data_IF_505528141337
#
_entry.id   IF_505528141337
#
_cell.length_a   1.000
_cell.length_b   1.000
_cell.length_c   1.000
_cell.angle_alpha   90.00
_cell.angle_beta   90.00
_cell.angle_gamma   90.00
#
_symmetry.space_group_name_H-M   'P 1'
#
loop_
_entity.id
_entity.type
_entity.pdbx_description
1 polymer ?
#
# COMPACT_ATOMS: atom_id res chain seq x y z
N UNK A 1 -31.04 -67.68 -36.67
CA UNK A 1 -30.25 -67.75 -37.52
C UNK A 1 -28.88 -67.57 -37.26
N UNK A 2 -28.16 -67.81 -36.40
CA UNK A 2 -26.46 -68.46 -37.06
C UNK A 2 -26.25 -68.28 -38.37
N UNK A 3 -24.70 -67.46 -38.37
CA UNK A 3 -23.50 -67.94 -38.16
C UNK A 3 -22.31 -66.76 -37.71
N UNK A 4 -21.95 -66.75 -36.40
CA UNK A 4 -20.64 -67.85 -35.86
C UNK A 4 -19.40 -67.30 -37.43
N UNK A 5 -18.43 -66.93 -37.45
CA UNK A 5 -16.78 -67.47 -36.77
C UNK A 5 -16.12 -66.11 -37.19
N UNK A 6 -14.86 -65.87 -36.10
CA UNK A 6 -13.94 -65.06 -35.91
C UNK A 6 -12.36 -65.75 -36.79
N UNK A 7 -11.33 -65.46 -36.99
CA UNK A 7 -10.60 -63.84 -36.37
C UNK A 7 -9.10 -63.48 -37.43
N UNK A 8 -8.31 -62.50 -37.05
CA UNK A 8 -6.96 -63.21 -37.13
C UNK A 8 -6.03 -61.91 -37.65
N UNK A 9 -5.31 -61.01 -37.18
CA UNK A 9 -3.97 -60.55 -37.59
C UNK A 9 -3.69 -60.15 -39.20
N UNK A 10 -3.09 -59.27 -38.80
CA UNK A 10 -2.10 -58.10 -38.71
C UNK A 10 -1.25 -57.38 -39.86
N UNK A 11 -0.59 -56.32 -39.77
CA UNK A 11 0.27 -55.78 -40.45
C UNK A 11 0.18 -54.25 -39.66
N UNK A 12 1.79 -53.85 -39.18
CA UNK A 12 1.99 -52.95 -38.84
C UNK A 12 2.55 -51.76 -39.91
N UNK A 13 1.96 -50.73 -39.69
CA UNK A 13 2.61 -49.53 -40.63
C UNK A 13 3.41 -48.67 -39.65
N UNK A 14 4.67 -48.33 -39.59
CA UNK A 14 5.69 -47.22 -38.73
C UNK A 14 5.58 -46.12 -39.72
N UNK A 15 5.48 -45.16 -38.90
CA UNK A 15 5.06 -43.68 -38.94
C UNK A 15 6.16 -42.73 -38.20
N UNK A 16 7.60 -42.63 -38.69
CA UNK A 16 8.16 -41.87 -37.35
C UNK A 16 7.56 -40.41 -37.23
N UNK A 17 7.08 -40.12 -36.18
CA UNK A 17 6.61 -38.83 -36.00
C UNK A 17 7.94 -38.20 -34.66
N UNK A 18 8.83 -37.23 -35.56
CA UNK A 18 9.73 -36.68 -34.73
C UNK A 18 9.15 -35.60 -33.58
N UNK A 19 9.24 -36.12 -33.00
CA UNK A 19 8.98 -35.28 -31.26
C UNK A 19 9.66 -34.13 -31.22
N UNK A 20 9.09 -32.32 -32.42
CA UNK A 20 9.88 -31.49 -31.58
C UNK A 20 9.03 -31.06 -30.30
N UNK A 21 9.83 -31.40 -28.82
CA UNK A 21 9.97 -30.88 -27.53
C UNK A 21 9.68 -29.47 -27.67
N UNK A 22 8.94 -28.67 -27.69
CA UNK A 22 8.78 -27.11 -27.26
C UNK A 22 8.90 -27.11 -26.08
N UNK A 23 10.22 -26.81 -25.61
CA UNK A 23 10.30 -26.56 -23.88
C UNK A 23 10.13 -25.50 -23.67
N UNK A 24 8.78 -25.03 -23.05
CA UNK A 24 7.97 -23.61 -22.54
C UNK A 24 9.45 -23.52 -21.39
N UNK A 25 10.01 -22.59 -21.85
CA UNK A 25 11.15 -21.72 -21.32
C UNK A 25 9.68 -20.87 -20.05
N UNK A 26 9.57 -21.44 -19.05
CA UNK A 26 9.19 -20.08 -18.28
C UNK A 26 9.71 -19.19 -18.06
N UNK A 27 9.22 -18.09 -18.20
CA UNK A 27 9.83 -16.55 -17.61
C UNK A 27 10.07 -16.91 -16.42
N UNK A 28 11.12 -16.47 -16.02
CA UNK A 28 11.20 -16.17 -14.48
C UNK A 28 9.87 -15.33 -14.21
N UNK A 29 9.29 -15.81 -13.02
CA UNK A 29 7.94 -14.86 -12.69
C UNK A 29 8.71 -13.28 -12.61
N UNK A 30 8.32 -12.34 -13.13
CA UNK A 30 8.40 -11.17 -13.01
C UNK A 30 8.45 -10.53 -11.68
N UNK A 31 9.72 -10.14 -11.01
CA UNK A 31 9.75 -9.64 -9.37
C UNK A 31 9.26 -8.52 -9.25
N UNK A 32 8.57 -7.59 -9.18
CA UNK A 32 8.08 -6.34 -8.26
C UNK A 32 9.40 -6.44 -7.71
N UNK A 33 10.25 -5.45 -7.85
CA UNK A 33 11.28 -4.96 -7.11
C UNK A 33 11.14 -3.26 -6.91
N UNK A 34 11.50 -3.28 -5.21
CA UNK A 34 11.35 -1.64 -4.75
C UNK A 34 12.05 -0.78 -5.25
N UNK A 35 11.78 0.13 -5.19
CA UNK A 35 12.21 1.12 -5.62
C UNK A 35 13.54 1.47 -4.77
N UNK A 36 14.87 2.30 -6.09
CA UNK A 36 15.70 2.16 -5.03
C UNK A 36 15.83 3.20 -3.87
N UNK A 37 15.00 4.44 -3.92
CA UNK A 37 14.58 5.06 -2.95
C UNK A 37 14.31 4.03 -1.58
N UNK A 38 13.19 3.09 -1.69
CA UNK A 38 12.73 2.34 -0.55
C UNK A 38 13.90 1.36 0.07
N UNK A 39 14.52 1.10 -1.13
CA UNK A 39 15.85 0.06 -0.80
C UNK A 39 16.59 0.52 0.19
N UNK A 40 16.90 1.70 -0.43
CA UNK A 40 17.84 2.53 0.35
C UNK A 40 17.47 3.38 1.86
N UNK A 41 16.10 3.52 1.84
CA UNK A 41 15.31 3.14 2.98
C UNK A 41 15.54 2.04 4.47
N UNK A 42 15.33 1.03 3.45
CA UNK A 42 15.28 0.04 4.38
C UNK A 42 16.39 -0.85 4.42
N UNK A 43 17.51 -0.45 4.03
CA UNK A 43 19.11 -1.29 4.43
C UNK A 43 19.57 -1.28 5.47
N UNK A 44 19.45 -0.05 6.48
CA UNK A 44 19.72 -0.32 7.74
C UNK A 44 18.98 -0.41 9.09
N UNK A 45 17.19 -1.13 8.70
CA UNK A 45 16.45 -1.60 9.69
C UNK A 45 16.23 -2.77 9.30
N UNK A 46 15.90 -3.56 10.44
CA UNK A 46 15.25 -4.78 10.19
C UNK A 46 13.97 -4.73 10.66
N UNK A 47 13.25 -4.82 9.37
CA UNK A 47 11.81 -4.77 9.09
C UNK A 47 11.17 -6.23 8.93
N UNK A 48 9.83 -6.10 9.33
CA UNK A 48 9.17 -7.21 9.65
C UNK A 48 8.16 -7.45 8.11
N UNK A 49 8.11 -7.72 7.57
CA UNK A 49 7.76 -7.44 5.65
C UNK A 49 6.10 -8.47 6.03
N UNK A 50 6.14 -9.52 6.73
CA UNK A 50 4.65 -10.05 6.84
C UNK A 50 3.29 -9.22 6.83
N UNK A 51 3.16 -8.11 7.69
CA UNK A 51 2.29 -6.90 7.48
C UNK A 51 2.00 -6.87 6.38
N UNK A 52 2.71 -6.23 5.59
CA UNK A 52 2.57 -5.67 4.27
C UNK A 52 2.12 -7.01 3.10
N UNK A 53 2.97 -7.99 3.64
CA UNK A 53 2.69 -9.07 2.80
C UNK A 53 1.17 -9.53 3.06
N UNK A 54 0.43 -9.68 3.64
CA UNK A 54 -0.67 -10.13 4.04
C UNK A 54 -1.48 -9.38 3.35
N UNK A 55 -1.55 -7.81 3.55
CA UNK A 55 -2.04 -6.84 3.52
C UNK A 55 -2.49 -6.81 1.80
N UNK A 56 -0.96 -7.09 1.13
CA UNK A 56 -1.02 -7.57 -0.14
C UNK A 56 -2.00 -8.70 -0.84
N UNK A 57 -1.75 -9.36 -0.09
CA UNK A 57 -2.58 -10.53 -0.67
C UNK A 57 -4.06 -10.50 -0.42
N UNK A 58 -4.57 -10.00 1.02
CA UNK A 58 -6.06 -9.64 1.12
C UNK A 58 -6.04 -8.81 0.00
N UNK A 59 -5.72 -8.07 -0.38
CA UNK A 59 -6.06 -6.46 -1.40
C UNK A 59 -6.02 -7.01 -2.91
N UNK A 60 -5.24 -8.01 -2.88
CA UNK A 60 -5.12 -9.08 -4.33
C UNK A 60 -6.78 -9.89 -4.44
N UNK A 61 -6.95 -10.46 -3.37
CA UNK A 61 -8.27 -11.32 -3.69
C UNK A 61 -9.35 -9.98 -3.53
N UNK A 62 -9.34 -8.65 -3.57
CA UNK A 62 -9.93 -7.88 -3.84
C UNK A 62 -10.59 -7.08 -5.37
N UNK A 63 -9.61 -7.82 -6.22
CA UNK A 63 -9.45 -7.58 -7.17
C UNK A 63 -10.62 -8.04 -8.14
N UNK A 64 -11.55 -7.80 -9.00
CA UNK A 64 -12.52 -8.10 -9.55
C UNK A 64 -12.08 -8.55 -11.05
N UNK A 65 -11.62 -9.21 -12.04
CA UNK A 65 -10.73 -9.20 -13.21
C UNK A 65 -9.68 -7.91 -13.43
N UNK A 66 -8.70 -7.88 -12.05
CA UNK A 66 -7.33 -7.24 -12.17
C UNK A 66 -7.53 -5.71 -11.28
N UNK A 67 -9.21 -5.34 -11.44
CA UNK A 67 -9.36 -4.13 -11.20
C UNK A 67 -10.26 -3.79 -9.23
N UNK A 68 -9.56 -3.27 -8.91
CA UNK A 68 -10.84 -2.54 -7.84
C UNK A 68 -12.25 -2.29 -7.51
N UNK A 69 -13.02 -2.72 -7.94
CA UNK A 69 -14.74 -1.94 -7.94
C UNK A 69 -15.14 -1.39 -6.51
N UNK A 70 -15.36 -0.21 -7.39
CA UNK A 70 -16.15 0.89 -6.94
C UNK A 70 -17.73 0.78 -6.36
N UNK A 71 -18.71 1.54 -5.98
CA UNK A 71 -20.20 1.34 -6.25
C UNK A 71 -20.78 1.48 -7.75
N UNK A 72 -19.99 2.37 -8.51
CA UNK A 72 -20.48 2.91 -9.87
C UNK A 72 -19.62 1.91 -10.77
N UNK A 73 -18.61 1.10 -10.88
CA UNK A 73 -18.42 0.47 -11.60
C UNK A 73 -16.53 0.50 -11.00
N UNK A 74 -15.29 -0.12 -11.99
CA UNK A 74 -14.04 -0.11 -11.31
C UNK A 74 -13.92 1.60 -10.76
N UNK A 75 -12.97 1.13 -9.88
CA UNK A 75 -12.06 2.35 -9.26
C UNK A 75 -10.69 2.54 -10.09
N UNK A 76 -10.67 2.88 -10.83
CA UNK A 76 -9.24 3.31 -11.39
C UNK A 76 -7.84 3.57 -10.61
N UNK A 77 -8.44 5.13 -10.37
CA UNK A 77 -7.39 5.52 -9.31
C UNK A 77 -7.10 4.76 -8.06
N UNK A 78 -8.28 4.17 -7.92
CA UNK A 78 -7.36 2.83 -6.36
C UNK A 78 -6.97 1.60 -6.82
N UNK A 79 -7.42 1.12 -8.27
CA UNK A 79 -6.62 0.26 -8.56
C UNK A 79 -5.22 0.41 -9.19
N UNK A 80 -4.59 1.84 -9.36
CA UNK A 80 -3.61 2.52 -9.82
C UNK A 80 -2.76 2.40 -8.38
N UNK A 81 -3.37 2.74 -7.27
CA UNK A 81 -2.84 2.67 -6.15
C UNK A 81 -2.52 1.25 -5.60
N UNK A 82 -3.32 0.63 -5.74
CA UNK A 82 -3.21 -0.75 -5.12
C UNK A 82 -1.98 -1.17 -6.06
N UNK A 83 -1.99 -1.12 -7.31
CA UNK A 83 -0.93 -1.77 -7.73
C UNK A 83 0.19 -1.00 -7.84
N UNK A 84 0.79 -0.08 -7.21
CA UNK A 84 2.09 0.90 -6.81
C UNK A 84 2.06 0.17 -5.19
N UNK A 85 0.74 0.13 -4.73
CA UNK A 85 1.28 -0.26 -3.14
C UNK A 85 1.92 -2.08 -3.13
N UNK A 86 1.40 -2.76 -3.36
CA UNK A 86 1.83 -4.18 -4.08
C UNK A 86 3.24 -4.30 -4.52
N UNK A 87 3.49 -3.28 -5.40
CA UNK A 87 4.70 -3.56 -6.15
C UNK A 87 5.73 -3.03 -5.23
N UNK A 88 6.03 -2.60 -3.61
CA UNK A 88 6.57 -2.76 -3.13
C UNK A 88 6.94 -3.90 -2.22
N UNK A 89 5.87 -5.24 -2.67
CA UNK A 89 6.21 -5.89 -1.36
C UNK A 89 6.84 -7.17 -2.70
N UNK A 90 7.90 -8.36 -2.00
CA UNK A 90 8.35 -9.18 -2.52
C UNK A 90 7.40 -10.47 -3.56
N UNK A 91 7.66 -10.48 -4.39
CA UNK A 91 6.43 -11.99 -5.33
C UNK A 91 5.05 -11.27 -5.37
N UNK A 92 4.73 -10.13 -5.24
CA UNK A 92 3.57 -9.35 -5.74
C UNK A 92 3.63 -8.92 -7.42
N UNK A 93 5.06 -9.57 -8.34
CA UNK A 93 4.39 -9.04 -9.65
C UNK A 93 3.95 -9.20 -9.96
N UNK A 94 2.99 -10.59 -10.15
CA UNK A 94 2.24 -11.05 -10.90
C UNK A 94 0.86 -10.59 -10.61
N UNK A 95 0.82 -9.90 -9.49
CA UNK A 95 -0.66 -9.00 -9.17
C UNK A 95 -0.40 -7.55 -9.68
N UNK A 96 0.96 -7.05 -9.83
CA UNK A 96 1.08 -5.94 -10.48
C UNK A 96 0.72 -6.10 -12.08
N UNK A 97 1.14 -7.21 -12.91
CA UNK A 97 1.11 -7.48 -14.12
C UNK A 97 -0.81 -7.71 -14.65
N UNK A 98 -1.34 -8.28 -13.33
CA UNK A 98 -2.86 -9.03 -13.80
C UNK A 98 -3.29 -7.45 -13.80
N UNK A 99 -3.38 -6.49 -12.46
CA UNK A 99 -3.28 -5.11 -12.45
C UNK A 99 -3.59 -4.61 -13.83
N UNK A 100 -2.16 -4.37 -14.52
CA UNK A 100 -1.82 -3.34 -15.72
C UNK A 100 -2.89 -3.67 -16.99
N UNK A 101 -2.35 -5.54 -17.18
CA UNK A 101 -3.59 -6.21 -18.43
C UNK A 101 -5.02 -5.72 -18.00
N UNK A 102 -5.02 -5.32 -16.79
CA UNK A 102 -6.88 -4.87 -16.86
C UNK A 102 -7.15 -3.70 -17.28
N UNK A 103 -6.03 -2.88 -16.84
CA UNK A 103 -6.16 -1.34 -16.77
C UNK A 103 -6.11 -0.63 -18.08
N UNK A 104 -4.22 -1.65 -18.75
CA UNK A 104 -3.75 -0.59 -20.08
C UNK A 104 -4.98 -0.60 -20.69
N UNK A 105 -6.14 -1.60 -21.52
CA UNK A 105 -6.67 -1.37 -22.70
C UNK A 105 -7.98 -0.36 -22.32
N UNK A 106 -7.89 0.18 -20.90
CA UNK A 106 -9.21 0.62 -20.69
C UNK A 106 -8.50 1.98 -20.30
N UNK A 107 -7.41 2.20 -20.13
CA UNK A 107 -7.07 3.72 -19.43
C UNK A 107 -7.14 5.11 -19.94
N UNK A 108 -8.17 4.93 -21.23
CA UNK A 108 -8.98 6.61 -21.42
C UNK A 108 -10.44 6.20 -20.46
N UNK A 109 -11.03 5.74 -20.35
CA UNK A 109 -11.99 5.85 -19.19
C UNK A 109 -11.38 6.55 -17.98
N UNK A 110 -10.51 6.30 -17.69
CA UNK A 110 -9.49 6.95 -16.36
C UNK A 110 -9.03 8.41 -16.99
N UNK A 111 -8.36 8.70 -18.03
CA UNK A 111 -7.69 9.80 -18.26
C UNK A 111 -8.72 10.55 -18.98
N UNK A 112 -9.49 10.48 -19.89
CA UNK A 112 -10.66 11.14 -20.56
C UNK A 112 -9.77 10.93 -21.93
N UNK A 113 -11.02 10.81 -22.97
CA UNK A 113 -10.98 10.75 -24.59
C UNK A 113 -9.71 11.48 -24.95
N UNK A 114 -8.84 12.84 -24.43
CA UNK A 114 -7.82 13.19 -25.16
C UNK A 114 -9.03 14.77 -25.99
N UNK A 115 -9.90 14.67 -26.34
CA UNK A 115 -10.71 15.70 -27.31
C UNK A 115 -11.44 16.69 -26.48
N UNK A 116 -11.90 16.13 -25.58
CA UNK A 116 -13.26 16.70 -24.68
C UNK A 116 -12.90 16.40 -23.31
N UNK A 117 -12.20 15.68 -23.36
CA UNK A 117 -12.37 15.11 -21.47
C UNK A 117 -10.24 14.66 -21.80
N UNK A 118 -9.95 15.45 -20.57
CA UNK A 118 -7.81 15.62 -20.36
C UNK A 118 -7.59 16.06 -19.40
N UNK A 119 -7.31 14.73 -18.24
CA UNK A 119 -7.36 15.03 -16.95
C UNK A 119 -5.80 14.96 -16.26
N UNK A 120 -4.67 15.96 -16.15
CA UNK A 120 -3.81 16.07 -15.90
C UNK A 120 -3.45 15.32 -14.89
N UNK A 121 -4.38 14.85 -13.51
CA UNK A 121 -3.68 14.30 -12.19
C UNK A 121 -3.74 12.86 -12.55
N UNK A 122 -4.67 12.17 -13.29
CA UNK A 122 -5.26 11.10 -14.01
C UNK A 122 -4.01 10.96 -14.82
N UNK A 123 -3.78 11.38 -15.63
CA UNK A 123 -2.43 10.91 -16.58
C UNK A 123 -1.26 10.36 -16.24
N UNK A 124 -0.55 11.92 -15.35
CA UNK A 124 0.59 11.69 -14.48
C UNK A 124 0.92 10.25 -13.57
N UNK A 125 -0.58 10.06 -12.89
CA UNK A 125 -0.32 9.13 -12.30
C UNK A 125 -0.51 7.52 -13.03
N UNK A 126 -1.31 7.60 -13.78
CA UNK A 126 -0.97 6.19 -14.61
C UNK A 126 -0.02 6.16 -15.23
N UNK A 127 0.73 7.16 -15.82
CA UNK A 127 1.99 7.12 -16.52
C UNK A 127 2.93 6.84 -15.33
N UNK A 128 2.86 7.40 -14.23
CA UNK A 128 4.23 6.93 -13.07
C UNK A 128 3.58 5.21 -12.72
N UNK A 129 2.35 4.82 -12.89
CA UNK A 129 1.81 3.20 -12.75
C UNK A 129 2.33 2.42 -13.68
N UNK A 130 2.33 2.84 -15.04
CA UNK A 130 2.99 2.35 -16.11
C UNK A 130 4.26 1.95 -15.93
N UNK A 131 5.55 2.52 -15.65
CA UNK A 131 6.44 2.78 -15.54
C UNK A 131 6.84 1.77 -14.00
N UNK A 132 5.77 1.76 -13.65
CA UNK A 132 6.08 0.55 -11.83
C UNK A 132 5.64 -0.81 -12.73
N UNK A 133 4.81 -0.52 -13.48
CA UNK A 133 4.55 -1.99 -14.21
C UNK A 133 5.19 -2.72 -15.17
N UNK A 134 6.47 -1.69 -15.18
CA UNK A 134 7.32 -1.71 -16.36
C UNK A 134 7.08 -1.88 -17.65
N UNK A 135 5.65 -0.97 -17.75
CA UNK A 135 5.55 -0.39 -19.11
C UNK A 135 5.94 0.60 -19.86
N UNK A 136 5.27 0.78 -21.22
CA UNK A 136 6.13 2.52 -21.55
C UNK A 136 4.87 3.10 -21.62
N UNK A 137 5.55 4.17 -21.13
CA UNK A 137 4.11 5.52 -20.89
C UNK A 137 3.71 6.52 -22.14
N UNK A 138 4.40 6.16 -22.46
CA UNK A 138 4.25 7.14 -23.96
C UNK A 138 3.32 6.06 -25.30
N UNK A 139 3.08 4.91 -25.00
CA UNK A 139 2.21 4.14 -25.76
C UNK A 139 1.49 3.29 -25.03
N UNK A 140 0.83 3.72 -23.89
CA UNK A 140 0.15 2.72 -22.76
C UNK A 140 -1.22 3.02 -23.08
N UNK A 141 -2.35 1.68 -23.65
CA UNK A 141 -3.29 1.81 -24.48
C UNK A 141 -3.23 2.10 -25.41
N UNK A 142 -2.37 2.38 -26.12
CA UNK A 142 -2.70 2.98 -27.61
C UNK A 142 -2.34 4.76 -27.34
N UNK A 143 -2.16 5.11 -26.15
CA UNK A 143 -1.74 6.84 -25.51
C UNK A 143 -0.80 7.37 -25.27
N UNK A 144 0.11 8.37 -25.56
CA UNK A 144 1.11 8.72 -25.20
C UNK A 144 0.48 9.64 -23.93
N UNK A 145 0.51 9.24 -22.65
CA UNK A 145 0.50 9.89 -21.48
C UNK A 145 1.47 10.88 -21.07
N UNK A 146 2.63 10.73 -21.42
CA UNK A 146 3.26 11.60 -21.21
C UNK A 146 3.33 13.07 -22.39
N UNK A 147 3.13 12.71 -23.30
CA UNK A 147 2.67 14.32 -24.11
C UNK A 147 1.20 14.35 -23.76
N UNK A 148 -0.25 14.05 -23.40
CA UNK A 148 -1.01 14.33 -23.41
C UNK A 148 -1.00 15.25 -21.49
N UNK A 149 0.57 14.54 -21.03
CA UNK A 149 0.17 15.55 -19.74
C UNK A 149 1.51 16.94 -20.23
N UNK A 150 2.22 16.76 -21.31
CA UNK A 150 2.47 17.99 -21.71
C UNK A 150 1.88 19.00 -22.30
N UNK A 151 0.81 18.79 -22.94
CA UNK A 151 -0.11 19.22 -23.22
C UNK A 151 -1.52 19.86 -22.01
N UNK A 152 -1.27 18.94 -20.85
CA UNK A 152 -2.14 19.72 -19.43
C UNK A 152 -0.82 20.18 -18.32
N UNK A 153 0.79 20.81 -18.79
CA UNK A 153 1.05 21.31 -18.24
C UNK A 153 1.52 22.57 -18.89
N UNK A 154 0.89 23.64 -18.31
CA UNK A 154 1.01 25.26 -18.48
C UNK A 154 2.16 26.25 -19.07
N UNK A 155 2.24 26.63 -20.36
CA UNK A 155 3.36 27.14 -20.83
C UNK A 155 2.95 28.69 -20.18
N UNK A 156 4.04 29.39 -20.82
CA UNK A 156 4.20 30.89 -20.83
C UNK A 156 4.71 32.02 -21.72
N UNK A 157 3.78 32.49 -22.51
CA UNK A 157 2.55 32.96 -22.40
C UNK A 157 1.58 32.01 -22.83
N UNK A 158 0.78 31.69 -22.06
CA UNK A 158 -0.27 30.24 -22.68
C UNK A 158 -1.37 31.07 -24.09
N UNK A 159 -1.10 30.13 -25.07
CA UNK A 159 -2.58 30.69 -25.72
C UNK A 159 -3.90 30.28 -25.47
N UNK A 160 -4.78 31.74 -25.19
CA UNK A 160 -6.27 31.30 -24.69
C UNK A 160 -6.90 30.72 -25.99
N UNK A 161 -6.35 31.08 -27.35
CA UNK A 161 -7.58 30.42 -28.23
C UNK A 161 -7.29 28.49 -28.46
N UNK A 162 -5.69 28.24 -28.05
CA UNK A 162 -5.77 26.79 -28.20
C UNK A 162 -5.88 26.17 -26.80
N UNK A 163 -5.73 26.61 -25.69
CA UNK A 163 -6.22 26.10 -24.40
C UNK A 163 -6.78 27.24 -23.41
N UNK A 164 -7.94 27.31 -23.67
CA UNK A 164 -8.75 28.66 -22.52
C UNK A 164 -8.97 27.89 -21.01
N UNK A 165 -8.36 26.90 -21.20
CA UNK A 165 -8.02 26.20 -19.34
C UNK A 165 -6.54 26.14 -19.09
N UNK A 166 -5.93 26.57 -19.68
CA UNK A 166 -4.23 26.61 -19.20
C UNK A 166 -4.08 27.76 -18.46
N UNK A 167 -3.47 27.87 -17.26
CA UNK A 167 -3.58 29.04 -16.56
C UNK A 167 -2.23 29.62 -16.78
N UNK A 168 -1.93 30.61 -16.73
CA UNK A 168 -0.63 31.31 -17.53
C UNK A 168 0.42 31.61 -16.13
N UNK A 169 0.37 30.19 -15.74
CA UNK A 169 1.64 29.89 -14.83
C UNK A 169 2.13 28.81 -15.53
N UNK A 170 3.24 28.97 -15.50
CA UNK A 170 4.53 28.02 -16.13
C UNK A 170 4.78 26.79 -15.17
N UNK A 171 4.67 25.90 -15.81
CA UNK A 171 4.46 24.28 -15.46
C UNK A 171 3.27 23.87 -14.34
N UNK A 172 1.95 24.75 -13.89
CA UNK A 172 0.77 24.28 -13.48
C UNK A 172 0.03 22.97 -14.58
N UNK A 173 -0.30 21.96 -13.78
CA UNK A 173 -0.75 21.27 -14.69
C UNK A 173 -2.45 22.06 -14.55
N UNK A 174 -3.57 21.78 -15.44
CA UNK A 174 -4.62 21.68 -15.61
C UNK A 174 -5.44 21.01 -16.04
N UNK A 175 -6.65 20.44 -16.05
CA UNK A 175 -7.41 19.75 -16.65
C UNK A 175 -8.12 20.37 -17.79
N UNK A 176 -8.49 19.25 -18.50
CA UNK A 176 -9.45 19.53 -20.33
C UNK A 176 -10.72 19.32 -19.70
N UNK A 177 -11.76 20.00 -19.81
CA UNK A 177 -13.22 18.76 -19.18
C UNK A 177 -13.96 19.92 -19.34
N UNK A 178 -15.26 19.41 -19.87
CA UNK A 178 -16.79 19.92 -19.33
C UNK A 178 -17.01 20.68 -18.11
N UNK A 179 -16.81 19.78 -16.98
CA UNK A 179 -16.80 19.93 -15.92
C UNK A 179 -15.83 20.99 -14.97
N UNK A 180 -14.77 21.23 -15.58
CA UNK A 180 -14.14 22.54 -15.07
C UNK A 180 -12.25 21.60 -14.57
N UNK A 181 -11.89 22.71 -13.90
CA UNK A 181 -10.27 22.29 -13.94
C UNK A 181 -10.55 21.59 -12.28
N UNK A 182 -9.46 20.50 -11.84
CA UNK A 182 -9.82 19.70 -10.69
C UNK A 182 -8.48 19.50 -10.54
N UNK A 183 -7.35 19.75 -10.99
CA UNK A 183 -5.96 19.98 -10.65
C UNK A 183 -5.85 20.55 -9.56
N UNK A 184 -4.82 20.04 -8.57
CA UNK A 184 -4.45 20.06 -7.28
C UNK A 184 -2.84 19.83 -7.04
N UNK A 185 -2.20 19.79 -5.62
CA UNK A 185 -1.01 19.34 -5.59
C UNK A 185 -0.97 18.10 -5.63
N UNK A 186 -1.91 16.98 -5.57
CA UNK A 186 -1.64 15.69 -5.41
C UNK A 186 -1.39 15.46 -6.97
N UNK A 187 -1.93 16.14 -8.07
CA UNK A 187 -2.14 15.46 -9.60
C UNK A 187 -0.36 16.10 -10.47
N UNK A 188 -0.13 17.04 -9.48
CA UNK A 188 1.19 18.13 -9.97
C UNK A 188 2.21 17.39 -9.00
N UNK A 189 2.18 16.51 -7.57
CA UNK A 189 3.37 15.60 -7.56
C UNK A 189 3.76 14.32 -8.24
N UNK A 190 2.52 14.02 -8.68
CA UNK A 190 2.34 12.64 -9.86
C UNK A 190 3.06 13.37 -11.42
N UNK A 191 2.82 14.50 -11.84
CA UNK A 191 3.14 15.30 -13.14
C UNK A 191 4.81 15.95 -12.76
N UNK A 192 4.93 16.36 -11.46
CA UNK A 192 6.49 16.14 -11.62
C UNK A 192 7.42 15.15 -11.67
N UNK A 193 6.68 13.50 -10.93
CA UNK A 193 7.41 12.53 -11.49
C UNK A 193 7.62 12.01 -12.50
N UNK A 194 6.53 11.81 -13.10
CA UNK A 194 6.23 11.49 -14.86
C UNK A 194 6.84 12.38 -15.66
N UNK A 195 6.92 13.49 -15.30
CA UNK A 195 7.46 14.01 -16.49
C UNK A 195 9.15 14.05 -16.40
N UNK A 196 9.78 14.23 -15.31
CA UNK A 196 11.29 14.14 -14.63
C UNK A 196 11.85 13.11 -15.57
N UNK A 197 11.20 11.35 -15.06
CA UNK A 197 11.28 10.26 -15.69
C UNK A 197 10.90 10.28 -17.23
N UNK A 198 10.46 10.80 -17.39
CA UNK A 198 10.33 11.11 -18.70
C UNK A 198 11.13 11.81 -19.63
N UNK A 199 12.07 12.88 -18.75
CA UNK A 199 13.16 13.80 -19.04
C UNK A 199 12.29 15.06 -20.45
N UNK A 200 11.19 15.15 -19.98
CA UNK A 200 10.44 15.77 -20.51
C UNK A 200 11.06 17.76 -20.30
N UNK A 201 10.89 18.33 -21.59
CA UNK A 201 11.61 19.63 -21.25
C UNK A 201 10.67 20.74 -20.01
N UNK A 202 8.79 19.94 -20.03
CA UNK A 202 7.89 20.51 -18.65
C UNK A 202 8.66 20.36 -17.72
N UNK A 203 9.55 19.38 -17.17
CA UNK A 203 9.89 18.72 -15.47
C UNK A 203 10.10 19.76 -14.85
N UNK A 204 11.32 20.51 -15.34
CA UNK A 204 11.70 21.86 -14.50
C UNK A 204 10.71 22.85 -14.06
N UNK A 205 9.80 23.63 -15.12
CA UNK A 205 8.79 24.16 -14.63
C UNK A 205 7.96 23.54 -13.54
N UNK A 206 6.73 22.40 -14.65
CA UNK A 206 6.30 21.72 -13.26
C UNK A 206 6.82 21.48 -11.71
N UNK A 207 8.35 20.99 -11.62
CA UNK A 207 8.87 21.16 -10.40
C UNK A 207 8.46 22.29 -9.49
N UNK A 208 8.93 23.73 -10.42
CA UNK A 208 9.28 25.25 -9.68
C UNK A 208 7.47 25.48 -9.61
N UNK A 209 6.44 24.58 -10.29
CA UNK A 209 5.04 25.51 -9.65
C UNK A 209 4.83 24.27 -8.30
N UNK A 210 5.59 22.95 -8.17
CA UNK A 210 4.87 22.34 -7.00
C UNK A 210 5.81 22.88 -5.92
N UNK A 211 7.00 23.13 -5.99
CA UNK A 211 8.04 23.99 -5.14
C UNK A 211 7.42 25.10 -4.59
N UNK A 212 6.33 25.90 -4.98
CA UNK A 212 5.91 27.04 -4.68
C UNK A 212 4.74 26.35 -3.81
N UNK A 213 4.22 25.38 -4.16
CA UNK A 213 3.03 25.42 -2.99
C UNK A 213 3.23 24.61 -2.26
N UNK A 214 4.28 24.59 -1.68
CA UNK A 214 4.92 24.63 -0.34
C UNK A 214 5.04 26.05 0.89
N UNK A 215 4.16 25.54 1.81
CA UNK A 215 4.13 26.69 2.67
C UNK A 215 5.57 27.20 4.02
N UNK A 216 5.90 28.11 4.09
CA UNK A 216 6.99 28.61 4.68
C UNK A 216 7.47 27.53 6.26
N UNK A 217 6.32 27.36 6.62
CA UNK A 217 6.37 25.68 7.56
C UNK A 217 6.31 24.32 6.69
N UNK A 218 6.80 24.33 5.66
CA UNK A 218 7.27 22.94 5.06
C UNK A 218 6.26 22.50 4.53
N UNK A 219 4.72 22.42 5.02
CA UNK A 219 3.78 21.87 4.71
C UNK A 219 3.49 22.21 3.10
N UNK A 220 3.01 21.11 2.55
CA UNK A 220 2.19 21.51 1.04
C UNK A 220 0.43 21.33 1.11
N UNK A 221 0.27 22.91 0.63
CA UNK A 221 -1.45 22.88 0.56
C UNK A 221 -1.79 22.41 -0.59
N UNK A 222 -3.45 21.29 0.03
CA UNK A 222 -4.18 20.85 -1.15
C UNK A 222 -4.41 21.25 -2.47
N UNK A 223 -5.30 22.40 -2.61
CA UNK A 223 -5.37 23.07 -3.63
C UNK A 223 -4.85 24.50 -4.03
N UNK A 224 -4.71 24.61 -5.51
CA UNK A 224 -3.97 25.78 -6.05
C UNK A 224 -5.12 27.00 -5.66
N UNK A 225 -4.26 28.10 -5.65
CA UNK A 225 -5.00 29.33 -5.74
C UNK A 225 -5.83 29.25 -7.25
N UNK A 226 -6.61 30.37 -7.47
CA UNK A 226 -7.60 30.12 -8.66
C UNK A 226 -6.42 30.56 -9.78
N UNK A 227 -6.68 30.01 -11.30
CA UNK A 227 -5.74 30.03 -12.16
C UNK A 227 -5.51 31.36 -12.82
N UNK A 228 -6.35 32.58 -12.59
CA UNK A 228 -6.35 33.59 -12.90
C UNK A 228 -5.45 34.49 -12.18
N UNK A 229 -5.59 34.06 -10.77
CA UNK A 229 -4.83 34.80 -9.91
C UNK A 229 -2.96 35.03 -10.12
N UNK A 230 -2.14 35.99 -10.13
CA UNK A 230 -0.95 35.39 -10.47
C UNK A 230 0.30 35.55 -8.90
N UNK A 231 -0.46 35.26 -8.14
CA UNK A 231 0.53 35.19 -6.68
C UNK A 231 -0.26 33.20 -6.64
N UNK A 232 0.58 32.70 -6.62
CA UNK A 232 0.16 31.36 -6.59
C UNK A 232 0.79 30.52 -5.74
N UNK A 233 1.83 30.80 -4.83
CA UNK A 233 2.48 30.51 -3.63
C UNK A 233 1.80 30.15 -2.70
N UNK A 234 1.82 28.95 -1.99
CA UNK A 234 1.21 28.62 -0.34
C UNK A 234 1.99 30.17 0.56
N UNK A 235 1.19 30.53 1.76
CA UNK A 235 0.75 31.30 2.76
C UNK A 235 0.51 30.30 3.56
N UNK A 236 0.98 30.51 4.47
CA UNK A 236 0.80 29.69 5.81
C UNK A 236 -0.77 30.41 6.47
N UNK A 237 -1.87 29.75 7.32
CA UNK A 237 -2.45 30.75 7.95
C UNK A 237 -3.80 30.79 6.96
N UNK A 238 -3.44 31.32 5.56
CA UNK A 238 -4.42 31.86 4.92
C UNK A 238 -5.14 30.77 4.16
N UNK A 239 -6.75 31.45 3.95
CA UNK A 239 -7.64 30.57 3.49
C UNK A 239 -7.32 29.70 2.33
N UNK A 240 -7.68 28.35 1.29
CA UNK A 240 -7.42 28.11 0.46
C UNK A 240 -5.76 27.62 0.31
N UNK A 241 -4.43 27.79 1.23
CA UNK A 241 -3.47 27.35 1.10
C UNK A 241 -3.30 26.70 2.35
N UNK A 242 -4.83 25.93 3.30
CA UNK A 242 -4.40 24.85 4.34
C UNK A 242 -3.60 23.91 3.90
N UNK A 243 -2.17 23.58 5.14
CA UNK A 243 -1.39 22.49 4.86
C UNK A 243 -2.41 21.08 5.06
N UNK A 244 -2.02 20.15 4.46
CA UNK A 244 -2.23 18.56 4.35
C UNK A 244 -1.33 17.95 4.12
N UNK A 245 -1.46 16.90 5.26
CA UNK A 245 -0.25 16.19 5.54
C UNK A 245 -0.54 14.93 4.36
N UNK A 246 -1.76 14.82 3.43
CA UNK A 246 -2.02 13.67 2.35
C UNK A 246 -0.85 14.51 1.52
N UNK A 247 -1.11 15.61 1.07
CA UNK A 247 -0.74 16.38 -0.33
C UNK A 247 1.18 16.44 0.31
N UNK A 248 1.57 16.83 1.52
CA UNK A 248 2.65 16.56 1.97
C UNK A 248 2.53 15.25 1.96
N UNK A 249 2.64 14.41 1.98
CA UNK A 249 3.23 13.19 2.00
C UNK A 249 3.44 12.72 0.66
N UNK A 250 2.47 12.94 0.33
CA UNK A 250 2.45 12.27 -1.90
C UNK A 250 3.31 13.14 -2.89
N UNK A 251 3.43 15.04 -2.22
CA UNK A 251 4.52 15.81 -2.86
C UNK A 251 5.99 15.01 -1.89
N UNK A 252 6.36 14.40 -1.49
CA UNK A 252 7.27 14.04 -0.63
C UNK A 252 7.81 12.97 -1.68
N UNK A 253 7.32 11.48 -1.42
CA UNK A 253 6.93 10.49 -1.98
C UNK A 253 7.56 10.79 -3.61
N UNK A 254 6.36 11.67 -3.98
CA UNK A 254 6.94 11.71 -5.61
C UNK A 254 8.16 12.44 -6.39
N UNK A 255 8.23 13.75 -5.36
CA UNK A 255 10.00 14.32 -5.58
C UNK A 255 10.88 13.36 -5.08
N UNK A 256 10.79 12.71 -3.95
CA UNK A 256 11.67 11.33 -3.70
C UNK A 256 11.89 10.47 -5.29
N UNK A 257 10.68 10.04 -5.57
CA UNK A 257 10.90 8.67 -6.93
C UNK A 257 10.95 9.90 -8.14
N UNK A 258 10.60 10.89 -8.48
CA UNK A 258 11.59 11.45 -9.65
C UNK A 258 12.61 11.71 -10.01
N UNK A 259 13.85 10.96 -8.52
CA UNK A 259 14.83 11.51 -9.55
C UNK A 259 15.83 12.29 -8.82
N UNK A 260 14.75 13.77 -9.14
CA UNK A 260 15.00 15.13 -8.75
C UNK A 260 16.38 15.44 -7.53
N UNK A 261 17.22 15.70 -7.47
CA UNK A 261 18.15 16.05 -6.65
C UNK A 261 19.17 17.18 -5.97
N UNK A 262 18.71 18.09 -7.13
CA UNK A 262 18.53 19.68 -6.53
C UNK A 262 18.41 20.21 -5.34
N UNK A 263 18.97 21.11 -4.96
CA UNK A 263 19.42 21.96 -3.73
C UNK A 263 18.11 22.12 -3.46
N UNK A 264 16.88 22.61 -4.35
CA UNK A 264 15.26 23.08 -4.44
C UNK A 264 14.91 21.84 -3.35
N UNK A 265 15.19 21.05 -4.69
CA UNK A 265 14.00 19.50 -4.13
C UNK A 265 14.42 19.38 -2.42
N UNK A 266 15.82 19.26 -2.83
CA UNK A 266 16.13 18.92 -1.15
C UNK A 266 16.19 19.63 0.02
N UNK A 267 15.86 20.58 0.03
CA UNK A 267 15.30 21.81 0.68
C UNK A 267 13.95 22.00 1.48
N UNK A 268 13.20 21.22 0.12
CA UNK A 268 11.94 21.23 0.34
C UNK A 268 11.93 20.25 0.52
N UNK A 269 12.14 19.20 0.68
CA UNK A 269 12.18 17.31 1.52
C UNK A 269 12.16 17.58 3.15
N UNK A 270 13.08 18.01 2.97
CA UNK A 270 13.75 18.79 4.82
C UNK A 270 12.65 19.27 5.54
N UNK A 271 12.24 20.20 5.07
CA UNK A 271 11.30 21.05 5.63
C UNK A 271 9.88 20.15 5.61
N UNK A 272 9.53 19.64 4.69
CA UNK A 272 8.12 18.67 4.87
C UNK A 272 8.41 17.45 5.99
N UNK A 273 9.70 16.96 5.80
CA UNK A 273 10.14 15.99 6.84
C UNK A 273 10.00 16.55 8.59
N UNK A 274 10.44 17.53 8.85
CA UNK A 274 10.04 18.32 10.13
C UNK A 274 8.98 18.79 10.25
N UNK A 275 8.03 19.09 9.26
CA UNK A 275 6.88 19.46 8.95
C UNK A 275 5.92 18.12 9.63
N UNK A 276 5.67 17.02 9.05
CA UNK A 276 5.40 15.84 9.05
C UNK A 276 5.78 14.98 10.28
N UNK A 277 6.99 15.14 10.62
CA UNK A 277 7.31 14.82 12.15
C UNK A 277 6.55 15.28 13.15
N UNK A 278 6.77 16.99 13.19
CA UNK A 278 5.84 18.22 14.32
C UNK A 278 4.83 17.16 14.36
N UNK A 279 4.23 16.97 12.87
CA UNK A 279 2.64 16.37 13.37
C UNK A 279 2.50 14.76 14.02
N UNK A 280 3.27 14.39 13.73
CA UNK A 280 3.23 12.67 14.47
C UNK A 280 2.82 13.09 16.09
N UNK A 281 1.70 12.42 16.41
CA UNK A 281 1.98 12.12 17.85
C UNK A 281 2.36 11.14 18.13
N UNK A 282 2.53 11.03 19.54
CA UNK A 282 3.50 10.08 20.51
C UNK A 282 3.27 9.02 19.79
N UNK A 283 1.72 8.52 19.95
CA UNK A 283 1.57 6.81 19.15
C UNK A 283 1.40 6.87 17.76
N UNK A 284 1.99 7.72 17.04
CA UNK A 284 2.81 7.33 15.39
C UNK A 284 1.42 7.94 14.36
N UNK A 285 0.53 7.94 15.03
CA UNK A 285 -0.62 8.37 14.38
C UNK A 285 -0.40 10.02 13.90
N UNK A 286 -0.64 10.55 12.96
CA UNK A 286 -0.98 11.48 11.97
C UNK A 286 -2.23 12.10 11.43
N UNK A 287 -3.13 13.28 11.88
CA UNK A 287 -4.50 13.92 11.40
C UNK A 287 -4.35 14.12 10.09
N UNK A 288 -5.54 13.78 9.34
CA UNK A 288 -5.75 14.14 8.44
C UNK A 288 -5.92 16.14 8.25
N UNK A 289 -6.38 16.78 7.16
CA UNK A 289 -6.53 18.25 6.99
C UNK A 289 -8.09 18.37 6.67
N UNK A 290 -8.67 19.13 6.58
CA UNK A 290 -10.03 19.09 6.00
C UNK A 290 -11.31 19.47 7.18
N UNK A 291 -12.30 19.26 6.49
CA UNK A 291 -13.47 19.14 7.48
C UNK A 291 -13.83 17.89 7.76
N UNK A 292 -14.44 17.66 8.96
CA UNK A 292 -14.26 16.13 9.32
C UNK A 292 -13.10 15.25 9.96
N UNK A 293 -11.68 16.33 9.92
CA UNK A 293 -10.66 16.00 10.05
C UNK A 293 -10.19 14.95 10.83
N UNK A 294 -9.50 13.40 10.97
CA UNK A 294 -9.71 12.90 11.59
C UNK A 294 -8.35 12.07 11.29
N UNK A 295 -7.77 10.97 13.09
CA UNK A 295 -6.72 10.15 12.92
C UNK A 295 -6.98 8.90 12.33
N UNK A 296 -6.12 8.42 10.97
CA UNK A 296 -6.98 7.25 10.26
C UNK A 296 -5.38 6.78 9.49
N UNK A 297 -5.71 5.65 9.53
CA UNK A 297 -4.72 4.60 8.39
C UNK A 297 -3.87 5.19 6.87
N UNK A 298 -4.84 5.72 6.15
CA UNK A 298 -4.38 6.58 5.09
C UNK A 298 -3.42 7.94 5.29
N UNK A 299 -3.64 8.62 5.88
CA UNK A 299 -2.89 9.71 6.39
C UNK A 299 -1.42 9.36 7.40
N UNK A 300 -1.47 8.50 8.36
CA UNK A 300 -0.34 8.11 9.24
C UNK A 300 0.20 7.10 7.55
N UNK A 301 -0.19 6.13 7.08
CA UNK A 301 0.87 5.19 6.13
C UNK A 301 1.29 6.31 5.23
N UNK A 302 0.76 7.17 4.73
CA UNK A 302 1.31 7.94 3.25
C UNK A 302 2.34 8.91 4.18
N UNK A 303 1.93 9.39 5.35
CA UNK A 303 3.25 10.02 6.24
C UNK A 303 4.23 9.42 6.71
N UNK A 304 3.92 7.98 7.30
CA UNK A 304 5.40 7.38 7.67
C UNK A 304 5.57 6.91 6.72
N UNK A 305 5.29 6.43 5.61
CA UNK A 305 6.19 6.01 4.25
C UNK A 305 7.19 7.49 3.73
N UNK A 306 6.44 8.18 3.69
CA UNK A 306 7.29 9.64 3.23
C UNK A 306 8.80 10.15 3.82
N UNK A 307 8.21 10.05 5.42
CA UNK A 307 9.34 10.50 6.65
C UNK A 307 10.22 8.43 6.51
N UNK A 308 9.74 7.59 6.14
CA UNK A 308 10.50 6.72 5.84
C UNK A 308 11.86 6.49 4.75
N UNK A 309 10.90 7.09 3.22
CA UNK A 309 11.70 7.75 2.51
C UNK A 309 13.00 8.70 2.17
N UNK A 310 13.08 9.30 3.42
CA UNK A 310 13.90 10.50 3.78
C UNK A 310 14.16 10.26 4.89
N UNK A 311 14.74 8.64 5.35
CA UNK A 311 15.28 8.20 6.50
C UNK A 311 14.64 8.84 7.55
N UNK A 312 13.70 9.55 7.98
CA UNK A 312 13.37 8.80 9.35
C UNK A 312 12.80 8.01 10.00
N UNK A 313 13.89 7.37 10.21
CA UNK A 313 12.87 5.86 10.50
C UNK A 313 12.26 5.81 12.03
N UNK A 314 12.69 6.60 12.78
CA UNK A 314 11.95 6.80 14.37
C UNK A 314 10.67 7.25 14.18
N UNK A 315 10.47 8.07 12.88
CA UNK A 315 9.02 8.31 12.63
C UNK A 315 8.14 7.58 11.94
N UNK A 316 8.76 6.82 10.73
CA UNK A 316 8.72 5.60 10.01
C UNK A 316 7.83 4.89 10.90
N UNK A 317 8.99 4.03 11.97
CA UNK A 317 8.55 3.15 12.91
C UNK A 317 7.25 3.03 13.72
N UNK A 318 7.18 4.93 14.18
CA UNK A 318 5.97 5.06 14.86
C UNK A 318 4.97 4.81 14.31
N UNK A 319 4.67 5.49 12.86
CA UNK A 319 3.33 5.36 11.80
C UNK A 319 3.35 3.98 11.38
N UNK A 320 4.18 2.99 11.17
CA UNK A 320 3.78 1.44 11.09
C UNK A 320 3.20 1.05 12.04
N UNK A 321 4.06 1.15 13.36
CA UNK A 321 3.31 0.61 14.48
C UNK A 321 1.83 0.97 14.61
N UNK A 322 1.51 2.14 14.66
CA UNK A 322 0.11 2.83 14.42
C UNK A 322 -0.67 1.68 13.44
N UNK A 323 -0.23 1.48 12.09
CA UNK A 323 -0.51 1.25 11.19
C UNK A 323 -0.96 -0.29 12.12
N UNK A 324 0.00 -1.25 11.88
CA UNK A 324 0.30 -2.12 12.38
C UNK A 324 -0.62 -3.15 13.58
N UNK A 325 -1.31 -1.73 14.90
CA UNK A 325 -2.35 -2.01 15.34
C UNK A 325 -3.85 -2.17 14.74
N UNK A 326 -3.72 -1.22 13.63
CA UNK A 326 -5.37 -1.43 12.64
C UNK A 326 -5.19 -3.00 11.88
N UNK A 327 -4.42 -3.67 11.56
CA UNK A 327 -4.62 -4.75 11.08
C UNK A 327 -4.61 -6.04 11.84
N UNK A 328 -6.15 -6.39 12.09
CA UNK A 328 -6.49 -7.10 12.93
C UNK A 328 -6.06 -8.66 12.41
N UNK A 329 -4.79 -9.74 12.94
CA UNK A 329 -5.02 -10.84 13.00
C UNK A 329 -5.35 -11.86 13.67
N UNK A 330 -6.29 -11.86 13.06
CA UNK A 330 -7.07 -13.17 13.87
C UNK A 330 -6.95 -14.67 13.57
N UNK A 331 -6.42 -15.64 14.40
CA UNK A 331 -6.22 -16.78 13.93
C UNK A 331 -6.26 -18.09 14.99
N UNK A 332 -6.28 -19.28 14.62
CA UNK A 332 -6.42 -20.16 15.25
C UNK A 332 -8.28 -19.91 16.66
N UNK A 333 -7.85 -19.97 17.86
CA UNK A 333 -9.18 -20.18 18.90
C UNK A 333 -9.36 -18.39 18.88
N UNK A 334 -8.41 -17.70 18.81
CA UNK A 334 -8.94 -16.11 18.72
C UNK A 334 -9.53 -15.89 17.21
N UNK A 335 -10.00 -16.95 16.64
CA UNK A 335 -10.92 -16.39 15.56
C UNK A 335 -11.84 -15.61 15.74
N UNK A 336 -12.51 -14.27 14.77
CA UNK A 336 -13.46 -13.35 14.75
C UNK A 336 -14.28 -13.32 13.24
N UNK A 337 -14.94 -12.81 13.42
CA UNK A 337 -16.00 -12.82 11.91
C UNK A 337 -14.23 -12.17 10.69
N UNK A 338 -13.57 -11.19 11.37
CA UNK A 338 -12.57 -10.38 10.68
C UNK A 338 -11.26 -12.05 9.99
N UNK A 339 -11.87 -13.22 10.90
CA UNK A 339 -10.80 -13.95 10.08
C UNK A 339 -10.60 -14.50 8.65
N UNK A 340 -11.94 -14.48 8.11
CA UNK A 340 -12.01 -14.30 6.93
C UNK A 340 -11.48 -12.92 5.95
N UNK A 341 -11.17 -11.88 6.45
CA UNK A 341 -10.18 -10.92 6.37
C UNK A 341 -9.00 -10.64 6.57
N UNK A 342 -8.19 -11.82 6.83
CA UNK A 342 -6.77 -11.68 7.40
C UNK A 342 -5.89 -11.09 6.32
N UNK A 343 -5.22 -9.85 7.19
CA UNK A 343 -4.34 -9.03 6.59
C UNK A 343 -5.14 -7.89 5.56
N UNK A 344 -6.87 -7.34 5.89
CA UNK A 344 -6.91 -6.41 5.64
C UNK A 344 -7.29 -5.25 6.91
N UNK A 345 -6.97 -3.71 6.30
CA UNK A 345 -6.44 -2.94 7.30
C UNK A 345 -7.45 -2.15 7.74
N UNK A 346 -7.59 -1.41 8.97
CA UNK A 346 -9.12 -0.60 8.96
C UNK A 346 -8.80 0.88 8.75
N UNK A 347 -9.37 1.40 8.59
CA UNK A 347 -9.21 2.83 8.65
C UNK A 347 -8.98 3.61 9.72
N UNK A 348 -9.64 2.96 10.90
CA UNK A 348 -9.51 2.92 12.22
C UNK A 348 -9.63 2.39 13.36
N UNK A 349 -9.31 2.33 14.72
CA UNK A 349 -9.40 1.09 15.48
C UNK A 349 -10.73 0.85 15.57
N UNK A 350 -12.17 1.51 15.56
CA UNK A 350 -13.17 1.48 15.98
C UNK A 350 -14.10 0.88 15.05
N UNK A 351 -13.51 0.81 13.49
CA UNK A 351 -13.64 -0.44 12.44
C UNK A 351 -13.21 -1.46 12.62
N UNK A 352 -12.16 -1.67 13.02
CA UNK A 352 -11.26 -3.06 13.06
C UNK A 352 -12.25 -3.48 14.41
N UNK A 353 -12.35 -2.62 15.66
CA UNK A 353 -13.25 -3.33 16.61
C UNK A 353 -14.64 -3.96 16.11
N UNK A 354 -15.48 -3.28 15.47
CA UNK A 354 -17.16 -3.68 15.39
C UNK A 354 -17.12 -4.53 14.29
N UNK A 355 -15.99 -4.35 13.29
CA UNK A 355 -16.14 -5.86 12.27
C UNK A 355 -15.65 -7.01 12.74
N UNK A 356 -14.86 -7.22 14.11
CA UNK A 356 -14.86 -8.39 14.96
C UNK A 356 -15.88 -9.35 15.38
N UNK A 357 -16.88 -8.87 15.26
CA UNK A 357 -18.31 -9.70 15.70
C UNK A 357 -19.34 -9.83 14.41
N UNK A 358 -19.43 -8.65 13.07
CA UNK A 358 -19.70 -9.04 12.03
C UNK A 358 -18.76 -9.32 10.72
N UNK A 359 -17.92 -9.25 10.77
CA UNK A 359 -16.78 -9.25 9.83
C UNK A 359 -16.67 -7.74 8.78
N UNK A 360 -16.62 -7.28 7.78
CA UNK A 360 -16.43 -6.20 7.09
C UNK A 360 -17.65 -6.43 6.16
N UNK A 361 -18.77 -5.12 6.15
CA UNK A 361 -19.97 -5.19 5.54
C UNK A 361 -19.78 -5.27 4.07
N UNK A 362 -19.94 -5.41 2.96
CA UNK A 362 -20.21 -4.33 1.31
C UNK A 362 -19.98 -2.83 1.61
N UNK A 363 -21.05 -2.58 2.68
CA UNK A 363 -20.66 -1.09 2.54
C UNK A 363 -20.00 -0.45 2.94
N UNK A 364 -19.19 -0.93 3.91
CA UNK A 364 -17.51 -0.65 4.25
C UNK A 364 -16.55 -1.55 3.28
N UNK A 365 -16.83 -1.94 2.22
CA UNK A 365 -15.48 -2.19 2.11
C UNK A 365 -14.47 -1.75 1.35
N UNK A 366 -15.00 -0.98 0.73
CA UNK A 366 -14.41 0.41 -0.14
C UNK A 366 -13.20 1.22 0.92
N UNK A 367 -13.97 1.96 1.97
CA UNK A 367 -13.40 2.11 3.22
C UNK A 367 -12.03 1.06 3.57
N UNK A 368 -12.54 -0.02 3.45
CA UNK A 368 -11.20 -0.60 3.87
C UNK A 368 -10.14 -1.17 2.55
N UNK A 369 -10.44 -1.32 1.35
CA UNK A 369 -9.78 -1.42 0.32
C UNK A 369 -8.55 -0.30 0.37
N UNK A 370 -9.15 1.14 0.62
CA UNK A 370 -8.76 2.25 0.06
C UNK A 370 -7.19 2.46 1.20
N UNK A 371 -8.07 1.97 2.48
CA UNK A 371 -7.17 1.91 3.92
C UNK A 371 -5.96 1.06 3.69
N UNK A 372 -6.17 -0.42 3.25
CA UNK A 372 -5.14 -1.26 3.08
C UNK A 372 -4.73 -0.93 1.97
N UNK A 373 -4.83 -0.35 1.09
CA UNK A 373 -3.83 -0.08 -0.31
C UNK A 373 -2.63 0.92 -0.19
N UNK A 374 -3.02 1.88 0.97
CA UNK A 374 -2.08 2.98 1.38
C UNK A 374 -1.33 2.11 2.51
N UNK A 375 -1.82 1.29 3.06
CA UNK A 375 -1.32 0.75 4.44
C UNK A 375 -0.35 0.15 4.47
N UNK A 376 0.05 -0.64 3.10
CA UNK A 376 0.67 -1.69 2.70
C UNK A 376 2.11 -0.63 1.95
N UNK A 377 1.89 0.52 2.15
CA UNK A 377 3.41 1.32 2.08
C UNK A 377 3.84 1.77 3.42
N UNK A 378 3.14 2.10 4.17
CA UNK A 378 3.26 2.32 5.55
C UNK A 378 4.33 1.02 6.53
N UNK A 379 3.55 -0.16 6.44
CA UNK A 379 3.93 -1.40 6.71
C UNK A 379 5.01 -2.09 6.16
N UNK A 380 5.90 -1.23 5.33
CA UNK A 380 7.18 -1.52 4.96
C UNK A 380 7.85 -0.96 5.83
N UNK A 381 7.50 -0.18 7.26
CA UNK A 381 8.80 0.16 8.08
C UNK A 381 8.30 -0.62 9.36
N UNK A 382 7.44 -2.01 9.26
CA UNK A 382 7.01 -2.28 10.53
C UNK A 382 8.36 -2.89 11.17
N UNK A 383 8.80 -2.63 12.27
CA UNK A 383 9.78 -3.23 12.86
C UNK A 383 10.00 -4.90 13.15
N UNK A 384 10.76 -5.94 12.65
CA UNK A 384 10.67 -6.96 13.03
C UNK A 384 11.06 -7.13 14.54
N UNK A 385 10.95 -8.49 14.83
CA UNK A 385 11.49 -8.93 16.14
C UNK A 385 12.41 -9.02 16.21
N UNK A 386 12.86 -9.22 17.61
CA UNK A 386 14.73 -9.22 18.08
C UNK A 386 14.94 -10.59 18.15
N UNK A 387 14.05 -11.13 18.76
CA UNK A 387 13.86 -13.18 19.18
C UNK A 387 12.90 -13.74 18.14
N UNK A 388 13.62 -15.13 18.42
CA UNK A 388 12.63 -15.89 17.55
C UNK A 388 11.68 -16.33 18.02
N UNK A 389 10.01 -16.27 17.47
CA UNK A 389 9.38 -16.85 18.28
C UNK A 389 9.49 -18.11 19.11
N UNK A 390 8.91 -17.93 20.51
CA UNK A 390 9.20 -19.00 21.55
C UNK A 390 8.37 -18.73 22.39
N UNK A 391 7.31 -20.17 22.73
CA UNK A 391 6.68 -20.14 23.97
C UNK A 391 7.38 -20.78 25.57
N UNK A 392 7.24 -20.90 26.52
CA UNK A 392 7.59 -21.36 27.85
C UNK A 392 7.18 -21.37 28.36
N UNK A 393 6.38 -22.47 28.95
CA UNK A 393 5.58 -22.85 30.81
C UNK A 393 7.16 -22.36 31.45
N UNK A 394 6.20 -21.78 32.25
CA UNK A 394 7.17 -21.31 33.93
C UNK A 394 7.42 -22.57 34.26
N UNK A 395 6.74 -23.99 34.12
CA UNK A 395 6.29 -24.94 35.25
C UNK A 395 6.47 -26.56 34.22
N UNK A 396 7.42 -26.99 34.53
CA UNK A 396 7.27 -28.39 33.64
C UNK A 396 5.79 -28.95 34.25
N UNK A 397 5.45 -28.92 35.19
CA UNK A 397 4.32 -30.22 35.97
C UNK A 397 3.13 -29.11 36.65
N UNK A 398 1.82 -29.28 36.48
CA UNK A 398 1.07 -28.51 37.10
C UNK A 398 -1.02 -29.27 37.61
N UNK A 399 -1.46 -28.79 38.42
CA UNK A 399 -2.59 -29.71 38.42
C UNK A 399 -3.70 -29.18 37.54
N UNK A 400 -4.53 -29.96 37.23
CA UNK A 400 -6.20 -30.03 36.47
C UNK A 400 -6.13 -28.92 37.23
N UNK A 401 -7.41 -27.71 36.64
CA UNK A 401 -7.80 -25.99 37.01
C UNK A 401 -6.32 -25.12 37.07
N UNK A 402 -5.43 -25.46 37.60
CA UNK A 402 -3.82 -24.10 37.78
C UNK A 402 -3.67 -23.54 36.70
N UNK A 403 -3.83 -22.12 37.13
CA UNK A 403 -3.29 -21.42 35.97
C UNK A 403 -1.90 -21.08 35.93
N UNK A 404 -1.28 -21.56 34.85
CA UNK A 404 -0.01 -21.44 34.88
C UNK A 404 0.55 -20.65 33.61
N UNK A 405 1.54 -20.03 34.37
CA UNK A 405 2.04 -18.46 33.04
C UNK A 405 2.89 -19.38 32.16
N UNK A 406 2.48 -18.66 31.12
CA UNK A 406 3.41 -18.78 29.99
C UNK A 406 4.14 -17.28 29.45
N UNK A 407 5.19 -17.69 29.02
CA UNK A 407 6.32 -16.64 28.33
C UNK A 407 6.36 -16.70 27.07
N UNK A 408 5.98 -15.71 26.17
CA UNK A 408 6.34 -15.62 24.53
C UNK A 408 7.43 -14.52 24.28
N UNK A 409 8.07 -15.43 23.96
CA UNK A 409 9.05 -14.14 23.48
C UNK A 409 9.15 -14.20 21.51
N UNK A 410 9.71 -13.26 20.59
CA UNK A 410 9.74 -12.98 19.37
C UNK A 410 8.48 -12.84 18.83
N UNK A 411 7.24 -11.85 19.86
CA UNK A 411 6.60 -10.96 19.11
C UNK A 411 6.89 -9.92 18.46
N UNK A 412 6.93 -9.12 17.12
CA UNK A 412 7.63 -8.38 16.59
C UNK A 412 6.54 -6.84 17.43
N UNK A 413 6.98 -6.16 17.70
CA UNK A 413 5.91 -5.15 18.18
C UNK A 413 4.84 -4.44 17.28
N UNK A 414 3.44 -4.63 18.07
CA UNK A 414 2.15 -4.72 17.97
C UNK A 414 1.84 -5.87 17.10
N UNK A 415 2.68 -7.02 16.24
CA UNK A 415 2.38 -8.01 15.91
C UNK A 415 0.59 -8.66 16.48
N UNK A 416 0.15 -8.98 16.46
CA UNK A 416 -0.77 -10.17 16.92
C UNK A 416 -0.73 -11.42 16.97
N UNK A 417 -1.44 -12.32 17.98
CA UNK A 417 -0.59 -13.49 18.08
C UNK A 417 -2.21 -14.50 19.09
N UNK A 418 -2.38 -15.36 18.89
CA UNK A 418 -2.83 -16.33 19.59
C UNK A 418 -2.10 -17.11 20.94
N UNK A 419 -2.30 -17.33 21.89
CA UNK A 419 -1.51 -18.29 22.59
C UNK A 419 -2.47 -18.84 23.32
N UNK A 420 -2.72 -20.05 23.59
CA UNK A 420 -3.66 -20.88 24.03
C UNK A 420 -2.93 -22.36 24.98
N UNK A 421 -3.94 -23.62 25.17
CA UNK A 421 -4.06 -24.82 26.11
C UNK A 421 -4.87 -25.32 25.78
N UNK A 422 -5.37 -26.42 25.66
CA UNK A 422 -6.59 -27.20 25.17
C UNK A 422 -6.96 -26.53 26.54
N UNK A 423 -8.52 -25.83 26.15
CA UNK A 423 -9.61 -25.20 26.75
C UNK A 423 -9.66 -23.71 27.24
N UNK A 424 -8.29 -23.02 27.35
CA UNK A 424 -7.75 -21.69 27.48
C UNK A 424 -7.44 -21.22 26.45
N UNK A 425 -7.46 -19.95 25.69
CA UNK A 425 -6.99 -18.90 24.75
C UNK A 425 -6.79 -17.55 25.46
N UNK A 426 -5.80 -16.72 24.80
CA UNK A 426 -5.99 -15.28 24.95
C UNK A 426 -5.15 -14.67 24.05
N UNK A 427 -5.59 -13.72 23.97
CA UNK A 427 -5.32 -12.80 22.51
C UNK A 427 -3.29 -12.06 23.44
N UNK A 428 -2.95 -11.72 22.64
CA UNK A 428 -1.73 -11.49 22.73
C UNK A 428 -1.01 -10.46 21.73
N UNK A 429 -0.34 -9.11 22.23
CA UNK A 429 0.17 -8.71 21.37
C UNK A 429 1.66 -8.26 21.16
N UNK A 430 2.69 -8.63 20.51
CA UNK A 430 3.86 -7.81 20.67
C UNK A 430 4.42 -6.31 21.25
N UNK A 431 4.70 -6.11 22.68
CA UNK A 431 5.43 -4.57 23.08
C UNK A 431 6.10 -4.34 21.95
N UNK A 432 6.23 -2.95 22.70
CA UNK A 432 7.06 -1.64 21.87
C UNK A 432 8.48 -1.94 21.94
N UNK A 433 8.85 -2.61 23.27
CA UNK A 433 10.52 -2.72 23.18
C UNK A 433 10.89 -3.80 22.87
N UNK A 434 9.62 -4.88 22.75
CA UNK A 434 10.49 -6.09 22.18
C UNK A 434 10.28 -7.15 23.26
N UNK A 435 10.00 -7.17 24.30
CA UNK A 435 9.93 -7.69 25.39
C UNK A 435 9.14 -8.80 25.43
N UNK A 436 9.00 -10.36 26.23
CA UNK A 436 8.67 -11.17 26.48
C UNK A 436 7.15 -10.86 27.09
N UNK A 437 5.71 -11.54 26.47
CA UNK A 437 4.82 -11.40 26.74
C UNK A 437 4.78 -12.88 27.93
N UNK A 438 3.91 -12.26 29.10
CA UNK A 438 3.70 -13.24 30.34
C UNK A 438 2.45 -13.10 30.66
N UNK A 439 1.67 -13.92 30.56
CA UNK A 439 0.19 -14.77 30.80
C UNK A 439 0.22 -16.04 31.43
N UNK A 440 -1.26 -16.10 32.18
CA UNK A 440 -1.68 -17.80 32.50
C UNK A 440 -3.05 -18.00 31.59
N UNK A 441 -2.77 -19.08 31.79
CA UNK A 441 -3.64 -20.01 31.01
C UNK A 441 -3.98 -21.23 32.24
N UNK A 442 -5.30 -21.40 32.20
CA UNK A 442 -5.92 -22.98 32.74
C UNK A 442 -6.01 -24.07 31.91
N UNK A 443 -5.09 -24.70 32.73
CA UNK A 443 -4.95 -26.19 32.65
C UNK A 443 -6.21 -27.10 32.48
N UNK A 444 -6.56 -27.70 31.19
CA UNK A 444 -7.74 -28.90 31.30
C UNK A 444 -7.05 -29.76 32.08
N UNK A 445 -8.54 -30.45 32.88
CA UNK A 445 -8.80 -31.86 33.30
C UNK A 445 -8.11 -32.90 32.82
N UNK A 446 -7.62 -33.61 33.37
CA UNK A 446 -6.44 -35.30 32.70
C UNK A 446 -5.06 -35.35 33.07
N UNK A 447 -4.59 -36.55 33.54
CA UNK A 447 -3.47 -36.80 33.88
C UNK A 447 -2.82 -36.92 32.46
N UNK A 448 -2.38 -35.89 31.66
CA UNK A 448 -1.70 -36.07 30.51
C UNK A 448 -0.38 -35.14 29.92
N UNK A 449 0.26 -34.67 29.40
CA UNK A 449 0.83 -33.88 28.51
C UNK A 449 -0.02 -33.01 27.81
N UNK A 450 0.28 -31.88 28.01
CA UNK A 450 -0.15 -30.90 27.25
C UNK A 450 0.56 -29.77 26.76
N UNK A 451 0.01 -29.64 25.26
CA UNK A 451 0.98 -28.17 24.57
C UNK A 451 0.16 -26.90 24.86
N UNK A 452 0.97 -26.11 25.15
CA UNK A 452 0.68 -24.91 25.56
C UNK A 452 1.44 -24.39 23.77
N UNK A 453 0.63 -23.22 22.80
CA UNK A 453 0.88 -22.90 21.80
C UNK A 453 1.01 -21.28 21.66
N UNK A 454 1.55 -20.51 20.44
CA UNK A 454 1.59 -19.53 19.89
C UNK A 454 1.52 -19.60 18.73
N UNK A 455 0.55 -18.78 17.98
CA UNK A 455 0.27 -18.56 16.30
C UNK A 455 -0.03 -17.03 16.01
N UNK A 456 1.21 -16.45 15.43
CA UNK A 456 0.75 -15.80 14.26
C UNK A 456 0.28 -15.50 13.31
N UNK A 457 0.46 -14.29 12.42
CA UNK A 457 -0.05 -14.61 10.85
C UNK A 457 0.53 -15.89 9.71
N UNK A 458 1.66 -15.84 10.38
CA UNK A 458 3.00 -17.05 9.20
C UNK A 458 3.65 -17.55 9.87
N UNK A 459 3.63 -17.95 11.82
CA UNK A 459 4.05 -18.80 12.52
C UNK A 459 3.65 -19.13 14.01
N UNK A 460 4.18 -20.05 14.29
CA UNK A 460 3.94 -20.65 15.54
C UNK A 460 5.05 -21.78 16.12
N UNK A 461 4.98 -21.20 17.75
CA UNK A 461 6.05 -21.96 18.98
C UNK A 461 4.64 -22.87 19.49
N UNK A 462 5.47 -23.94 20.32
CA UNK A 462 4.96 -25.32 21.18
C UNK A 462 5.43 -24.93 22.31
N UNK A 463 5.17 -25.45 23.22
CA UNK A 463 6.04 -26.03 24.74
C UNK A 463 5.04 -26.81 24.81
N UNK A 464 5.41 -27.95 26.16
CA UNK A 464 4.59 -28.94 26.43
C UNK A 464 4.67 -29.17 28.20
N UNK A 465 3.66 -29.59 29.21
CA UNK A 465 3.68 -29.66 30.18
C UNK A 465 2.84 -30.33 30.62
N UNK A 466 3.27 -31.56 32.09
CA UNK A 466 2.51 -32.73 32.36
C UNK A 466 1.15 -31.94 33.23
N UNK A 467 0.23 -32.71 33.26
CA UNK A 467 -1.05 -31.91 34.16
C UNK A 467 -1.34 -33.40 34.68
N UNK A 468 -1.63 -33.35 36.10
CA UNK A 468 -2.14 -34.09 37.15
C UNK A 468 -2.98 -34.07 37.79
N UNK A 469 -4.31 -34.28 38.16
CA UNK A 469 -5.66 -34.59 38.76
C UNK A 469 -5.18 -33.74 40.16
#
# INVERSE_FOLDING_TARGET
MHHRIRPIRTAAVALSTAALGVGVLAAPPASAEPSPALRAAKAAATTDSTPSTIAAEWIADELTNGLIMGTSGPDFGLTIDTGMAVSTVARQGATVTAINNALEPRIAEYVGDGTKESYAGPLAKAAAFARTAKKNPTSYGGINLITRLEERTADVPADPAAQPQAAAIAGRIFDKSEFGNYANVVGQSYAVRALSLAKSAEAGAARDFLLKQQCASGAFRLNFAKADVPAQACTDGAAGSEADPDATALAVINLVESGDKSAAVTTALAKANTWLDARQRNSGAIRSAGQGAQINTNTTALGGYAMGLLKNRDAALKAALWVRKNQPVDKYKCRTALTKDTGAVAFRKDRATGAKTSGIPASARDEWRRATAQAILGLQFAPASKDELRIVSVRKEARAGDRVQFRVFGLAPSESACMQVKGDFVRVKGKKTGDKIVRKLQLPAGNQRRVGLVKTSDDEARTSLRVRN
#
